data_IF_117060842877
#
_entry.id   IF_117060842877
#
_cell.length_a   1.000
_cell.length_b   1.000
_cell.length_c   1.000
_cell.angle_alpha   90.00
_cell.angle_beta   90.00
_cell.angle_gamma   90.00
#
_symmetry.space_group_name_H-M   'P 1'
#
loop_
_entity.id
_entity.type
_entity.pdbx_description
1 polymer ?
#
# COMPACT_ATOMS: atom_id res chain seq x y z
N UNK A 1 6.50 12.80 11.53
CA UNK A 1 5.26 11.50 12.09
C UNK A 1 4.80 10.64 10.98
N UNK A 2 5.37 9.60 10.24
CA UNK A 2 5.16 8.80 9.41
C UNK A 2 3.87 7.65 9.59
N UNK A 3 2.82 7.10 9.56
CA UNK A 3 1.93 6.41 9.11
C UNK A 3 1.84 5.41 7.89
N UNK A 4 2.09 4.47 8.53
CA UNK A 4 2.50 3.28 7.12
C UNK A 4 1.53 2.83 6.95
N UNK A 5 0.59 2.49 5.70
CA UNK A 5 -0.49 1.42 5.83
C UNK A 5 -0.50 0.28 4.35
N UNK A 6 -0.44 -0.81 4.71
CA UNK A 6 -0.62 -1.60 3.22
C UNK A 6 -2.32 -1.51 3.03
N UNK A 7 -2.32 -1.34 1.88
CA UNK A 7 -3.49 -1.15 0.80
C UNK A 7 -3.82 -2.64 -0.17
N UNK A 8 -5.01 -3.48 0.15
CA UNK A 8 -5.00 -3.81 -0.79
C UNK A 8 -6.39 -3.77 -1.40
N UNK A 9 -6.70 -4.00 -2.79
CA UNK A 9 -7.91 -3.53 -3.53
C UNK A 9 -8.16 -5.00 -4.46
N UNK A 10 -9.24 -5.41 -4.28
CA UNK A 10 -9.46 -6.65 -4.90
C UNK A 10 -10.66 -6.83 -5.73
N UNK A 11 -10.76 -6.62 -6.79
CA UNK A 11 -12.10 -6.73 -7.80
C UNK A 11 -12.38 -7.96 -8.37
N UNK A 12 -13.72 -8.41 -7.57
CA UNK A 12 -14.24 -9.54 -8.13
C UNK A 12 -15.14 -10.00 -9.05
N UNK A 13 -14.68 -10.08 -10.02
CA UNK A 13 -14.71 -10.72 -11.37
C UNK A 13 -14.06 -11.43 -12.02
N UNK A 14 -14.55 -11.92 -13.66
CA UNK A 14 -13.67 -12.72 -13.99
C UNK A 14 -12.80 -11.92 -15.35
N UNK A 15 -11.47 -12.12 -15.94
CA UNK A 15 -10.33 -11.90 -16.25
C UNK A 15 -9.53 -11.03 -15.19
N UNK A 16 -8.68 -10.31 -15.90
CA UNK A 16 -7.11 -9.34 -15.72
C UNK A 16 -8.60 -8.82 -14.61
N UNK A 17 -7.64 -8.28 -13.44
CA UNK A 17 -7.71 -6.78 -12.83
C UNK A 17 -7.23 -5.46 -12.66
N UNK A 18 -5.98 -5.90 -14.02
CA UNK A 18 -4.92 -4.84 -14.12
C UNK A 18 -5.17 -3.36 -14.27
N UNK A 19 -6.46 -2.95 -15.19
CA UNK A 19 -6.87 -2.02 -15.14
C UNK A 19 -7.67 -0.89 -14.65
N UNK A 20 -8.42 -1.77 -13.38
CA UNK A 20 -9.10 -1.47 -11.98
C UNK A 20 -7.67 -1.15 -11.06
N UNK A 21 -6.78 -1.53 -10.66
CA UNK A 21 -5.70 -1.63 -10.38
C UNK A 21 -5.19 -0.25 -10.60
N UNK A 22 -4.89 -0.36 -11.46
CA UNK A 22 -3.93 0.77 -12.06
C UNK A 22 -4.49 2.03 -11.82
N UNK A 23 -6.62 2.31 -12.24
CA UNK A 23 -7.40 3.13 -11.78
C UNK A 23 -7.34 3.29 -10.01
N UNK A 24 -7.25 2.31 -9.34
CA UNK A 24 -7.32 2.74 -7.90
C UNK A 24 -5.66 3.07 -7.58
N UNK A 25 -4.33 2.86 -8.34
CA UNK A 25 -3.24 3.05 -7.75
C UNK A 25 -3.18 4.90 -7.92
N UNK A 26 -3.81 5.20 -9.59
CA UNK A 26 -3.77 6.58 -9.85
C UNK A 26 -4.80 7.51 -8.63
N UNK A 27 -5.44 6.84 -8.56
CA UNK A 27 -6.16 7.89 -7.42
C UNK A 27 -5.49 8.23 -6.06
N UNK A 28 -4.73 7.78 -5.75
CA UNK A 28 -3.43 7.88 -4.92
C UNK A 28 -2.64 9.06 -4.92
N UNK A 29 -2.55 10.03 -5.97
CA UNK A 29 -1.56 10.86 -6.57
C UNK A 29 -2.52 12.49 -6.52
N UNK A 30 -3.95 12.56 -6.02
CA UNK A 30 -4.66 13.46 -5.54
C UNK A 30 -4.28 13.76 -4.33
N UNK A 31 -3.14 12.85 -3.36
CA UNK A 31 -3.12 13.13 -2.03
C UNK A 31 -1.72 13.33 -1.53
N UNK A 32 -1.50 13.61 -0.87
CA UNK A 32 0.02 13.81 0.19
C UNK A 32 0.09 12.80 0.42
N UNK A 33 0.96 11.62 -0.33
CA UNK A 33 1.08 10.30 0.26
C UNK A 33 2.21 10.22 -0.58
N UNK A 34 3.29 9.23 0.26
CA UNK A 34 3.92 8.24 -0.99
C UNK A 34 3.11 6.94 -0.97
N UNK A 35 3.86 6.12 -2.40
CA UNK A 35 3.46 4.81 -2.27
C UNK A 35 3.77 3.93 -3.16
N UNK A 36 4.16 2.52 -2.63
CA UNK A 36 5.01 1.33 -3.44
C UNK A 36 4.04 0.65 -3.69
N UNK A 37 3.77 0.59 -4.75
CA UNK A 37 3.09 -1.00 -5.17
C UNK A 37 3.69 -2.02 -5.32
N UNK A 38 3.13 -3.17 -5.16
CA UNK A 38 4.21 -4.74 -4.51
C UNK A 38 2.98 -5.25 -5.78
N UNK A 39 3.64 -6.83 -5.76
CA UNK A 39 3.04 -7.90 -6.47
C UNK A 39 1.73 -8.02 -5.30
N UNK A 40 1.20 -7.89 -4.32
CA UNK A 40 0.41 -8.37 -3.29
C UNK A 40 -0.02 -7.01 -2.75
N UNK A 41 0.11 -5.96 -2.65
CA UNK A 41 -0.66 -4.92 -2.28
C UNK A 41 0.14 -3.56 -2.85
N UNK A 42 -0.33 -2.33 -1.84
CA UNK A 42 0.13 -1.32 -2.24
C UNK A 42 0.94 -0.87 -1.02
N UNK A 43 1.70 -0.81 -0.48
CA UNK A 43 2.23 0.03 0.84
C UNK A 43 2.11 1.66 0.56
N UNK A 44 1.61 2.82 1.53
CA UNK A 44 1.72 4.16 1.66
C UNK A 44 2.04 4.87 2.82
N UNK A 45 2.79 5.70 2.94
CA UNK A 45 3.40 6.48 3.86
C UNK A 45 2.80 8.00 3.82
N UNK A 46 2.10 8.37 5.00
CA UNK A 46 1.48 9.30 4.72
C UNK A 46 1.98 10.28 6.56
N UNK A 47 1.70 11.53 6.70
CA UNK A 47 1.74 12.37 7.86
C UNK A 47 0.70 12.30 9.20
N UNK A 48 -0.36 11.85 8.47
CA UNK A 48 -1.46 11.32 9.23
C UNK A 48 -2.67 9.83 8.79
N UNK A 49 -3.07 9.19 10.08
CA UNK A 49 -3.98 8.22 9.26
C UNK A 49 -5.10 9.03 8.90
N UNK A 50 -5.92 10.22 9.06
CA UNK A 50 -6.75 11.00 8.28
C UNK A 50 -6.35 10.76 6.22
N UNK A 51 -5.36 10.82 6.04
CA UNK A 51 -4.55 11.03 4.97
C UNK A 51 -4.84 9.35 4.13
N UNK A 52 -4.46 8.85 4.98
CA UNK A 52 -4.51 7.69 5.04
C UNK A 52 -5.73 7.05 4.35
N UNK A 53 -6.48 7.59 5.15
CA UNK A 53 -8.23 6.70 5.48
C UNK A 53 -9.08 7.59 3.96
N UNK A 54 -8.30 8.94 3.20
CA UNK A 54 -9.19 9.56 2.41
C UNK A 54 -8.59 9.21 1.24
N UNK A 55 -7.37 8.59 1.06
CA UNK A 55 -6.85 8.00 -0.28
C UNK A 55 -6.86 6.83 -0.21
N UNK A 56 -7.09 5.77 0.97
CA UNK A 56 -7.76 4.57 0.76
C UNK A 56 -9.31 4.80 0.16
N UNK A 57 -10.15 5.63 0.70
CA UNK A 57 -11.55 5.92 -0.09
C UNK A 57 -11.53 6.09 -1.50
N UNK A 58 -10.53 6.75 -1.92
CA UNK A 58 -10.52 7.24 -3.28
C UNK A 58 -10.44 6.12 -4.42
N UNK A 59 -9.26 5.18 -3.78
CA UNK A 59 -8.86 4.08 -4.95
C UNK A 59 -9.53 3.14 -4.77
N UNK A 60 -10.47 3.19 -3.44
CA UNK A 60 -12.00 1.78 -3.53
C UNK A 60 -12.85 2.34 -4.52
N UNK A 61 -13.39 3.91 -4.67
CA UNK A 61 -14.10 4.22 -5.48
C UNK A 61 -13.81 4.34 -6.94
N UNK A 62 -12.99 4.44 -6.85
CA UNK A 62 -12.33 4.60 -8.45
C UNK A 62 -12.04 3.37 -9.25
N UNK A 63 -12.64 2.23 -8.51
CA UNK A 63 -12.45 1.02 -9.32
C UNK A 63 -14.22 0.60 -10.16
N UNK A 64 -14.10 0.54 -10.93
CA UNK A 64 -15.85 0.36 -11.28
C UNK A 64 -16.19 -0.75 -11.58
N UNK A 65 -16.66 -2.00 -10.35
CA UNK A 65 -17.20 -2.93 -10.72
C UNK A 65 -18.48 -3.56 -9.53
N UNK A 66 -18.81 -4.86 -10.17
CA UNK A 66 -20.35 -5.03 -8.77
C UNK A 66 -20.04 -5.24 -7.79
N UNK A 67 -18.36 -5.76 -7.40
CA UNK A 67 -18.07 -6.10 -5.77
C UNK A 67 -16.77 -5.79 -6.11
N UNK A 68 -16.25 -4.77 -4.80
CA UNK A 68 -15.11 -4.86 -4.57
C UNK A 68 -14.62 -5.10 -2.87
N UNK A 69 -13.27 -6.03 -2.77
CA UNK A 69 -12.72 -6.15 -1.53
C UNK A 69 -11.90 -5.30 -1.20
N UNK A 70 -11.68 -4.46 -0.03
CA UNK A 70 -10.53 -3.81 0.32
C UNK A 70 -9.90 -4.18 1.52
N UNK A 71 -8.67 -4.34 1.66
CA UNK A 71 -8.27 -4.73 2.95
C UNK A 71 -7.38 -3.15 2.89
N UNK A 72 -7.15 -2.76 4.64
CA UNK A 72 -6.74 -1.24 5.24
C UNK A 72 -6.01 -2.03 5.87
N UNK A 73 -4.59 -1.99 6.15
CA UNK A 73 -3.90 -2.04 7.31
C UNK A 73 -3.11 -0.86 7.84
N UNK A 74 -3.22 -0.54 8.62
CA UNK A 74 -2.49 0.88 9.44
C UNK A 74 -1.32 0.62 10.32
N UNK A 75 -0.10 1.15 10.83
CA UNK A 75 0.69 0.75 11.40
C UNK A 75 0.99 2.46 12.03
N UNK A 76 0.25 2.99 12.91
CA UNK A 76 0.29 4.22 13.48
C UNK A 76 1.41 4.51 14.78
N UNK A 77 2.81 4.38 14.49
CA UNK A 77 3.95 4.39 15.65
C UNK A 77 4.03 6.26 15.92
N UNK A 78 2.76 6.25 17.19
CA UNK A 78 3.21 7.66 17.34
C UNK A 78 4.53 8.25 18.28
N UNK A 79 5.47 7.55 18.18
CA UNK A 79 6.52 7.48 19.67
C UNK A 79 7.90 7.92 18.81
N UNK A 80 7.62 7.89 16.98
CA UNK A 80 9.32 7.88 16.20
C UNK A 80 8.32 8.14 15.03
N UNK A 81 9.55 8.69 13.77
CA UNK A 81 9.34 8.63 12.71
C UNK A 81 10.15 7.25 12.22
N UNK A 82 9.60 6.71 11.17
CA UNK A 82 10.31 5.75 10.36
C UNK A 82 9.69 5.63 9.41
N UNK A 83 10.52 4.94 7.77
CA UNK A 83 9.97 4.34 6.73
C UNK A 83 10.06 3.14 6.90
N UNK A 84 9.25 2.72 5.63
CA UNK A 84 8.85 1.71 5.25
C UNK A 84 10.33 0.57 4.33
N UNK A 85 11.34 1.79 4.18
CA UNK A 85 12.51 1.45 3.55
C UNK A 85 13.34 0.78 5.06
N UNK A 86 13.44 1.82 5.88
CA UNK A 86 14.02 1.29 7.52
C UNK A 86 13.60 -0.43 7.82
N UNK A 87 12.30 -0.31 8.20
CA UNK A 87 12.04 -1.78 8.15
C UNK A 87 12.57 -2.71 7.40
N UNK A 88 12.81 -2.45 5.75
CA UNK A 88 13.44 -3.60 5.09
C UNK A 88 14.62 -4.12 5.43
N UNK A 89 15.36 -2.61 5.70
CA UNK A 89 16.78 -2.29 6.09
C UNK A 89 17.24 -3.48 7.55
N UNK A 90 16.23 -2.97 8.59
CA UNK A 90 16.38 -3.69 9.59
C UNK A 90 16.26 -5.16 9.59
N UNK A 91 15.78 -6.14 8.57
CA UNK A 91 15.55 -7.28 8.24
C UNK A 91 16.32 -7.21 7.68
N UNK A 92 17.33 -6.61 6.92
CA UNK A 92 18.11 -7.23 5.95
C UNK A 92 19.52 -7.41 6.69
N UNK A 93 19.63 -6.37 7.96
CA UNK A 93 20.69 -6.35 9.09
C UNK A 93 20.55 -7.61 9.53
N UNK A 94 19.18 -8.08 9.98
CA UNK A 94 19.27 -9.30 11.52
C UNK A 94 19.27 -10.37 10.33
N UNK A 95 19.08 -10.52 9.12
CA UNK A 95 19.48 -11.49 7.78
C UNK A 95 20.49 -11.86 7.38
N UNK A 96 21.61 -11.01 7.57
CA UNK A 96 22.53 -10.78 7.17
C UNK A 96 22.63 -10.84 5.71
N UNK A 97 21.99 -10.92 4.90
CA UNK A 97 21.90 -10.81 3.20
C UNK A 97 20.31 -9.97 3.09
N UNK A 98 20.33 -9.32 1.56
CA UNK A 98 19.20 -8.96 1.21
C UNK A 98 17.93 -9.84 0.91
N UNK A 99 16.45 -9.48 1.75
CA UNK A 99 15.50 -10.25 2.09
C UNK A 99 14.79 -10.81 0.38
N UNK A 100 15.43 -11.15 -0.56
CA UNK A 100 14.94 -11.73 -2.25
C UNK A 100 16.37 -12.63 -2.44
N UNK A 101 15.39 -13.85 -2.74
CA UNK A 101 16.12 -14.88 -3.66
C UNK A 101 15.41 -15.11 -4.80
N UNK A 102 15.72 -15.34 -5.80
CA UNK A 102 15.61 -16.16 -6.74
C UNK A 102 15.37 -17.49 -7.00
N UNK A 103 14.47 -18.32 -7.40
CA UNK A 103 14.44 -19.65 -7.67
C UNK A 103 15.08 -19.73 -8.97
N UNK A 104 16.01 -20.48 -9.17
CA UNK A 104 16.61 -20.89 -10.43
C UNK A 104 15.82 -21.64 -11.51
#
# INVERSE_FOLDING_TARGET
MTVIARLEITPVHKGSMAEEIARAVAALDDFDVSYETTAMDTVIEAESTAEVFAAAQAAHEAVDTDRIITSLEIDDRRDRSEHTADRVAAVEEALGRPPKRQSA
#
